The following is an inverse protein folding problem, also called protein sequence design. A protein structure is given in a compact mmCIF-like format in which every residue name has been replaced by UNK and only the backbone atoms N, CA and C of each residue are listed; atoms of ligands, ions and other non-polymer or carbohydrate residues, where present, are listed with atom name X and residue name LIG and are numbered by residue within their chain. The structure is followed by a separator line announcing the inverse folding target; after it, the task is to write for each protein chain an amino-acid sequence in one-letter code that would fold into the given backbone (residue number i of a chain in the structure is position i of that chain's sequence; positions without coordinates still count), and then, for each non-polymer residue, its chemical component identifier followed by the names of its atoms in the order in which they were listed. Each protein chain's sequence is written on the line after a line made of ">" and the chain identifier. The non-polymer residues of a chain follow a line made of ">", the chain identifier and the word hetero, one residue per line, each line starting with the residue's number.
data_IF_882004305490
#
_entry.id   IF_882004305490
#
_cell.length_a   1.000
_cell.length_b   1.000
_cell.length_c   1.000
_cell.angle_alpha   90.00
_cell.angle_beta   90.00
_cell.angle_gamma   90.00
#
_symmetry.space_group_name_H-M   'P 1'
#
loop_
_entity.id
_entity.type
_entity.pdbx_description
1 polymer ?
#
# COMPACT_ATOMS: atom_id res chain seq x y z
N UNK A 1 -46.89 72.48 51.86
CA UNK A 1 -46.88 72.58 50.52
C UNK A 1 -46.63 71.21 50.09
N UNK A 2 -47.36 70.62 49.64
CA UNK A 2 -47.09 68.79 49.52
C UNK A 2 -46.51 68.92 47.87
N UNK A 3 -44.82 68.51 47.52
CA UNK A 3 -45.28 67.80 46.26
C UNK A 3 -45.30 66.48 45.87
N UNK A 4 -45.39 65.86 45.39
CA UNK A 4 -46.23 64.50 45.24
C UNK A 4 -45.14 64.00 43.46
N UNK A 5 -44.74 62.99 43.86
CA UNK A 5 -43.86 62.50 42.70
C UNK A 5 -44.25 61.48 42.01
N UNK A 6 -44.25 61.26 40.86
CA UNK A 6 -44.88 60.64 40.11
C UNK A 6 -43.79 59.33 39.80
N UNK A 7 -43.98 58.47 40.09
CA UNK A 7 -43.24 57.38 39.33
C UNK A 7 -43.91 56.32 38.57
N UNK A 8 -42.71 56.58 37.18
CA UNK A 8 -42.73 56.34 35.93
C UNK A 8 -42.27 54.66 35.69
N UNK A 9 -43.19 53.75 35.76
CA UNK A 9 -42.72 52.49 35.55
C UNK A 9 -42.77 52.05 34.07
N UNK A 10 -41.12 51.87 34.26
CA UNK A 10 -40.44 51.65 32.77
C UNK A 10 -40.80 49.78 32.28
N UNK A 11 -41.25 49.21 31.54
CA UNK A 11 -41.14 47.93 31.31
C UNK A 11 -40.31 47.83 30.52
N UNK A 12 -39.49 47.22 30.72
CA UNK A 12 -37.92 46.22 30.01
C UNK A 12 -38.81 45.05 29.43
N UNK A 13 -38.90 44.68 28.52
CA UNK A 13 -38.97 44.10 27.45
C UNK A 13 -37.63 43.23 26.73
N UNK A 14 -37.35 42.59 27.62
CA UNK A 14 -36.55 41.43 27.59
C UNK A 14 -36.39 40.63 26.45
N UNK A 15 -35.78 40.97 24.96
CA UNK A 15 -35.91 40.44 24.14
C UNK A 15 -34.77 38.87 24.41
N UNK A 16 -35.53 37.81 24.13
CA UNK A 16 -34.65 36.77 24.42
C UNK A 16 -34.31 36.47 23.07
N UNK A 17 -32.93 36.88 22.47
CA UNK A 17 -32.29 35.75 21.32
C UNK A 17 -32.42 34.52 21.46
N UNK A 18 -32.66 33.73 20.69
CA UNK A 18 -32.64 32.71 21.15
C UNK A 18 -31.20 32.07 20.81
N UNK A 19 -30.21 31.49 21.90
CA UNK A 19 -28.98 31.81 21.67
C UNK A 19 -29.06 30.29 21.04
N UNK A 20 -28.12 30.41 20.02
CA UNK A 20 -28.23 29.23 18.15
C UNK A 20 -27.02 28.60 19.18
N UNK A 21 -26.99 28.02 20.57
CA UNK A 21 -25.88 26.82 20.60
C UNK A 21 -25.83 26.23 19.14
N UNK A 22 -24.60 26.38 18.86
CA UNK A 22 -24.09 25.45 17.60
C UNK A 22 -23.92 24.77 18.40
N UNK A 23 -23.83 23.28 17.94
CA UNK A 23 -23.45 22.45 18.94
C UNK A 23 -22.03 22.28 18.54
N UNK A 24 -21.16 22.67 18.77
CA UNK A 24 -19.45 22.53 18.50
C UNK A 24 -19.29 20.50 17.87
N UNK A 25 -19.75 20.37 16.86
CA UNK A 25 -19.89 18.82 16.45
C UNK A 25 -18.48 18.39 16.71
N UNK A 26 -18.24 17.56 17.66
CA UNK A 26 -16.85 16.97 18.64
C UNK A 26 -15.81 16.82 17.33
N UNK A 27 -14.87 16.90 17.30
CA UNK A 27 -13.65 17.23 16.30
C UNK A 27 -13.24 15.53 17.03
N UNK A 28 -12.75 14.80 16.14
CA UNK A 28 -11.62 13.54 16.10
C UNK A 28 -10.50 13.63 14.98
N UNK A 29 -9.63 13.31 16.06
CA UNK A 29 -7.97 13.39 15.60
C UNK A 29 -7.90 12.03 15.56
N UNK A 30 -6.81 11.78 13.98
CA UNK A 30 -6.85 10.16 14.24
C UNK A 30 -5.70 10.40 13.54
N UNK A 31 -4.41 9.39 14.20
CA UNK A 31 -3.34 9.45 14.07
C UNK A 31 -2.82 8.51 13.46
N UNK A 32 -1.98 8.68 11.96
CA UNK A 32 -1.40 8.00 10.88
C UNK A 32 -0.28 7.90 10.68
N UNK A 33 0.08 6.73 10.73
CA UNK A 33 1.85 6.34 10.62
C UNK A 33 2.22 5.36 9.93
N UNK A 34 3.31 5.72 9.52
CA UNK A 34 3.79 5.15 7.80
C UNK A 34 5.25 4.98 7.52
N UNK A 35 6.01 3.81 7.43
CA UNK A 35 6.90 4.20 6.93
C UNK A 35 7.46 5.09 5.87
N UNK A 36 6.62 5.61 5.01
CA UNK A 36 6.99 6.19 3.26
C UNK A 36 7.93 7.71 4.04
N UNK A 37 8.35 7.79 3.56
CA UNK A 37 9.05 9.34 3.67
C UNK A 37 8.77 10.72 2.85
N UNK A 38 8.31 11.75 3.66
CA UNK A 38 7.71 12.94 3.00
C UNK A 38 7.73 13.49 1.58
N UNK A 39 9.04 12.91 1.38
CA UNK A 39 9.13 13.51 -0.24
C UNK A 39 8.50 12.16 -1.30
N UNK A 40 7.81 11.47 -0.43
CA UNK A 40 7.38 10.15 -1.71
C UNK A 40 6.67 10.39 -2.38
N UNK A 41 6.33 9.55 -3.58
CA UNK A 41 4.98 9.77 -4.30
C UNK A 41 3.44 9.44 -3.48
N UNK A 42 4.12 8.06 -3.26
CA UNK A 42 3.21 7.38 -1.25
C UNK A 42 2.86 8.00 -0.81
N UNK A 43 3.54 9.60 -0.24
CA UNK A 43 3.05 10.22 0.79
C UNK A 43 2.04 11.23 0.41
N UNK A 44 2.76 12.02 -0.64
CA UNK A 44 2.13 12.97 -1.56
C UNK A 44 1.27 12.74 -1.79
N UNK A 45 0.87 12.15 -2.92
CA UNK A 45 -0.10 11.64 -3.96
C UNK A 45 -1.01 10.68 -3.53
N UNK A 46 -0.88 9.49 -1.53
CA UNK A 46 -1.55 9.07 -1.86
C UNK A 46 -2.17 8.98 -0.40
N UNK A 47 -1.02 9.22 0.75
CA UNK A 47 -1.54 8.90 2.19
C UNK A 47 -2.28 10.86 2.15
N UNK A 48 -1.27 11.80 2.10
CA UNK A 48 -2.02 13.28 2.02
C UNK A 48 -2.90 13.64 1.63
N UNK A 49 -3.34 13.20 0.14
CA UNK A 49 -4.73 13.16 -0.69
C UNK A 49 -5.86 12.65 -0.40
N UNK A 50 -5.25 11.41 0.65
CA UNK A 50 -5.98 10.33 1.22
C UNK A 50 -7.06 11.26 2.84
N UNK A 51 -5.92 11.50 3.48
CA UNK A 51 -6.25 12.23 4.31
C UNK A 51 -7.07 13.94 4.15
N UNK A 52 -6.81 14.75 3.03
CA UNK A 52 -7.37 16.04 2.81
C UNK A 52 -8.56 15.71 2.09
N UNK A 53 -8.58 14.50 2.10
CA UNK A 53 -10.21 14.13 1.50
C UNK A 53 -10.86 13.69 2.65
N UNK A 54 -10.78 12.92 3.40
CA UNK A 54 -11.19 12.64 4.61
C UNK A 54 -11.92 13.90 5.70
N UNK A 55 -10.64 14.76 5.52
CA UNK A 55 -10.87 15.86 6.04
C UNK A 55 -11.86 16.78 5.40
N UNK A 56 -11.71 17.34 4.45
CA UNK A 56 -12.77 17.75 3.55
C UNK A 56 -14.11 17.61 3.68
N UNK A 57 -14.54 15.96 3.13
CA UNK A 57 -15.67 15.03 2.93
C UNK A 57 -16.39 14.92 4.83
N UNK A 58 -15.71 15.07 5.82
CA UNK A 58 -15.84 15.21 7.35
C UNK A 58 -16.67 16.70 7.87
N UNK A 59 -15.99 18.18 6.69
CA UNK A 59 -16.18 19.17 7.06
C UNK A 59 -15.45 19.65 7.96
N UNK A 60 -14.20 18.80 8.37
CA UNK A 60 -13.36 19.31 9.25
C UNK A 60 -13.51 18.89 10.62
N UNK A 61 -14.54 17.92 10.68
CA UNK A 61 -14.57 17.39 12.11
C UNK A 61 -13.63 15.67 12.26
N UNK A 62 -13.32 15.69 11.14
CA UNK A 62 -12.18 14.35 11.13
C UNK A 62 -10.57 15.36 10.88
N UNK A 63 -9.90 14.99 11.97
CA UNK A 63 -8.38 15.37 11.90
C UNK A 63 -7.20 14.36 11.50
N UNK A 64 -6.12 14.54 10.74
CA UNK A 64 -5.53 13.70 11.09
C UNK A 64 -3.77 14.13 11.59
N UNK A 65 -3.10 13.52 13.05
CA UNK A 65 -1.96 13.94 12.77
C UNK A 65 -1.05 12.69 12.38
N UNK A 66 -0.26 13.35 11.24
CA UNK A 66 0.16 12.32 9.91
C UNK A 66 1.80 11.83 10.43
N UNK A 67 2.28 11.18 10.87
CA UNK A 67 3.55 10.56 11.29
C UNK A 67 4.73 10.09 10.44
N UNK A 68 5.00 10.06 8.78
CA UNK A 68 5.93 9.75 8.00
C UNK A 68 7.33 8.77 8.95
N UNK A 69 7.91 8.45 8.02
CA UNK A 69 9.57 7.71 8.32
C UNK A 69 9.54 7.40 9.41
N UNK A 70 8.48 6.91 10.09
CA UNK A 70 8.82 5.88 11.33
C UNK A 70 8.68 6.97 12.36
N UNK A 71 8.40 8.29 12.74
CA UNK A 71 8.35 9.21 13.67
C UNK A 71 7.89 8.99 14.89
N UNK A 72 7.00 7.74 15.23
CA UNK A 72 6.48 7.24 16.17
C UNK A 72 6.85 6.34 16.92
N UNK A 73 8.13 5.62 16.33
CA UNK A 73 9.25 4.55 16.50
C UNK A 73 8.98 3.41 15.97
N UNK A 74 9.28 2.16 16.08
CA UNK A 74 9.81 0.66 16.18
C UNK A 74 9.86 0.74 14.36
N UNK A 75 9.18 -0.36 13.77
CA UNK A 75 9.92 -0.84 12.26
C UNK A 75 8.79 -0.62 11.60
N UNK A 76 9.13 -1.10 10.06
CA UNK A 76 7.73 -1.17 9.32
C UNK A 76 7.05 -1.97 9.05
N UNK A 77 7.44 -3.41 10.10
CA UNK A 77 6.75 -4.75 9.83
C UNK A 77 6.18 -4.77 11.25
N UNK A 78 6.58 -3.83 11.94
CA UNK A 78 5.18 -3.50 13.04
C UNK A 78 4.20 -2.69 13.52
N UNK A 79 3.77 -1.55 11.71
CA UNK A 79 2.82 -1.31 11.57
C UNK A 79 1.67 -1.93 11.65
N UNK A 80 1.42 -3.03 11.52
CA UNK A 80 -0.27 -4.00 11.50
C UNK A 80 -0.43 -3.76 13.10
N UNK A 81 0.68 -4.11 13.66
CA UNK A 81 0.43 -4.53 15.28
C UNK A 81 -0.04 -3.27 16.00
N UNK A 82 0.85 -1.90 15.67
CA UNK A 82 0.47 -1.12 16.12
C UNK A 82 -0.76 -0.48 16.14
N UNK A 83 -1.25 -0.36 14.39
CA UNK A 83 -2.82 -0.37 14.64
C UNK A 83 -3.35 -1.00 14.91
N UNK A 84 -3.25 -2.51 15.41
CA UNK A 84 -4.04 -3.68 15.86
C UNK A 84 -4.43 -3.34 17.17
N UNK A 85 -3.09 -2.91 18.03
CA UNK A 85 -3.48 -2.54 19.15
C UNK A 85 -3.29 -1.34 19.89
N UNK A 86 -3.71 -0.80 18.88
CA UNK A 86 -4.26 1.14 18.86
C UNK A 86 -3.43 2.17 19.56
N UNK A 87 -1.98 1.79 18.90
CA UNK A 87 -0.43 2.42 19.18
C UNK A 87 -0.86 3.74 18.19
N UNK A 88 -1.78 3.40 17.05
CA UNK A 88 -2.16 4.50 16.44
C UNK A 88 -3.64 4.07 15.59
N UNK A 89 -4.10 5.02 15.42
CA UNK A 89 -5.30 5.11 15.07
C UNK A 89 -5.47 4.50 13.30
N UNK A 90 -4.25 4.92 12.52
CA UNK A 90 -4.56 4.70 11.03
C UNK A 90 -3.14 4.59 10.76
N UNK A 91 -3.05 3.41 9.72
CA UNK A 91 -1.30 2.54 8.86
C UNK A 91 -1.75 2.51 7.55
N UNK A 92 -1.16 2.28 6.85
CA UNK A 92 -0.45 1.67 5.84
C UNK A 92 0.35 1.10 5.18
N UNK A 93 0.81 -0.21 4.90
CA UNK A 93 1.61 -1.20 5.06
C UNK A 93 1.38 -1.94 4.12
N UNK A 94 2.49 -3.07 4.02
CA UNK A 94 2.55 -4.30 3.16
C UNK A 94 2.54 -5.20 3.84
N UNK A 95 1.02 -6.43 4.06
CA UNK A 95 1.43 -7.08 4.80
C UNK A 95 2.12 -8.56 4.57
N UNK A 96 2.75 -8.95 3.98
CA UNK A 96 4.21 -9.23 3.42
C UNK A 96 5.39 -9.39 4.46
N UNK A 97 5.54 -8.15 4.83
CA UNK A 97 6.18 -7.62 5.93
C UNK A 97 6.38 -8.58 7.41
N UNK A 98 4.90 -9.02 7.69
CA UNK A 98 4.63 -10.15 8.54
C UNK A 98 4.75 -11.51 7.88
N UNK A 99 5.66 -12.02 7.83
CA UNK A 99 6.07 -13.43 6.64
C UNK A 99 4.76 -14.34 7.13
N UNK A 100 4.34 -15.14 6.09
CA UNK A 100 3.36 -16.32 6.62
C UNK A 100 1.67 -15.66 7.90
N UNK A 101 2.05 -14.46 7.48
CA UNK A 101 -0.02 -13.86 8.59
C UNK A 101 -0.87 -14.00 7.84
N UNK A 102 -0.18 -13.55 6.28
CA UNK A 102 -1.65 -13.38 5.72
C UNK A 102 -1.27 -14.66 4.32
N UNK A 103 -1.09 -15.62 4.80
CA UNK A 103 -0.91 -16.37 3.51
C UNK A 103 -1.56 -16.93 2.17
N UNK A 104 -3.12 -16.35 2.44
CA UNK A 104 -4.27 -16.57 1.01
C UNK A 104 -3.75 -15.01 -0.24
N UNK A 105 -3.30 -13.76 1.06
CA UNK A 105 -3.26 -12.55 0.16
C UNK A 105 -2.01 -12.83 -0.41
N UNK A 106 -1.10 -13.41 -0.22
CA UNK A 106 0.41 -13.91 -0.81
C UNK A 106 -0.10 -14.23 -2.44
N UNK A 107 -1.06 -15.25 -3.09
CA UNK A 107 -1.47 -15.54 -4.11
C UNK A 107 -1.27 -14.04 -4.89
N UNK A 108 -1.13 -12.95 -4.58
CA UNK A 108 -1.65 -12.02 -5.38
C UNK A 108 -0.26 -11.45 -5.80
N UNK A 109 1.03 -11.85 -5.08
CA UNK A 109 2.63 -11.84 -5.05
C UNK A 109 3.51 -12.96 -5.77
N UNK A 110 2.52 -13.55 -6.06
CA UNK A 110 3.03 -15.07 -7.32
C UNK A 110 3.71 -14.02 -8.47
N UNK A 111 4.48 -15.25 -8.95
CA UNK A 111 5.20 -14.52 -10.46
C UNK A 111 4.15 -14.27 -11.33
N UNK A 112 4.20 -13.10 -12.24
CA UNK A 112 3.50 -12.63 -13.48
C UNK A 112 1.99 -12.94 -13.33
N UNK A 113 1.50 -12.46 -12.09
CA UNK A 113 -0.01 -12.36 -11.79
C UNK A 113 -1.02 -11.19 -12.12
N UNK A 114 0.17 -10.08 -11.74
CA UNK A 114 -0.48 -8.82 -12.09
C UNK A 114 -0.45 -7.99 -13.55
N UNK A 115 -1.63 -7.86 -13.77
CA UNK A 115 -1.69 -6.90 -15.23
C UNK A 115 -1.20 -5.54 -15.13
N UNK A 116 -2.20 -4.38 -14.35
CA UNK A 116 -2.16 -3.22 -14.11
C UNK A 116 -2.56 -2.98 -12.60
N UNK A 117 -1.88 -2.44 -12.04
CA UNK A 117 -2.41 -1.82 -10.49
C UNK A 117 -3.64 -1.48 -9.97
N UNK A 118 -4.47 -0.78 -11.15
CA UNK A 118 -5.94 -0.56 -11.05
C UNK A 118 -6.91 -1.80 -10.54
N UNK A 119 -6.17 -2.46 -11.48
CA UNK A 119 -7.13 -3.60 -12.19
C UNK A 119 -6.94 -4.68 -10.97
N UNK A 120 -6.08 -5.19 -10.52
CA UNK A 120 -5.41 -5.91 -9.48
C UNK A 120 -5.71 -5.64 -8.33
N UNK A 121 -5.81 -3.97 -7.94
CA UNK A 121 -6.40 -3.62 -6.39
C UNK A 121 -7.65 -3.84 -6.57
N UNK A 122 -8.36 -4.15 -7.50
CA UNK A 122 -9.94 -3.88 -7.64
C UNK A 122 -10.40 -5.82 -7.18
N UNK A 123 -9.71 -6.57 -7.89
CA UNK A 123 -9.27 -7.83 -7.84
C UNK A 123 -9.10 -8.31 -6.50
N UNK A 124 -8.12 -8.01 -5.70
CA UNK A 124 -7.36 -8.08 -4.18
C UNK A 124 -8.25 -7.43 -3.28
N UNK A 125 -9.15 -6.41 -3.06
CA UNK A 125 -10.25 -6.07 -2.74
C UNK A 125 -11.27 -7.28 -2.80
N UNK A 126 -11.65 -7.42 -3.78
CA UNK A 126 -13.09 -8.46 -3.78
C UNK A 126 -12.32 -9.88 -3.56
N UNK A 127 -11.37 -10.30 -3.62
CA UNK A 127 -10.68 -11.70 -3.44
C UNK A 127 -10.77 -11.74 -1.70
N UNK A 128 -10.28 -10.49 -1.04
CA UNK A 128 -9.42 -10.66 0.48
C UNK A 128 -11.40 -11.03 1.14
N UNK A 129 -12.50 -10.00 0.60
CA UNK A 129 -13.32 -9.99 0.95
C UNK A 129 -14.63 -11.20 0.94
N UNK A 130 -14.49 -12.22 -0.08
CA UNK A 130 -15.08 -13.55 -0.51
C UNK A 130 -14.07 -14.55 -0.25
N UNK A 131 -12.85 -14.64 0.30
CA UNK A 131 -12.22 -15.51 0.10
C UNK A 131 -10.77 -15.75 1.61
N UNK A 132 -10.28 -14.09 1.86
CA UNK A 132 -9.33 -14.21 2.83
C UNK A 132 -9.88 -12.86 4.19
N UNK A 133 -11.43 -13.13 3.89
CA UNK A 133 -11.41 -11.65 5.47
C UNK A 133 -11.59 -11.86 6.75
N UNK A 134 -11.25 -13.13 7.27
CA UNK A 134 -10.73 -13.53 8.84
C UNK A 134 -9.42 -12.80 8.42
N UNK A 135 -8.43 -13.57 7.98
CA UNK A 135 -7.24 -13.03 7.36
C UNK A 135 -6.62 -10.87 8.07
N UNK A 136 -7.77 -10.18 7.77
CA UNK A 136 -7.68 -8.66 8.38
C UNK A 136 -8.72 -8.43 9.73
N UNK A 137 -9.32 -9.28 10.11
CA UNK A 137 -10.29 -9.36 11.06
C UNK A 137 -9.97 -8.53 12.50
N UNK A 138 -9.21 -8.18 12.48
CA UNK A 138 -8.24 -7.51 13.79
C UNK A 138 -8.49 -6.01 13.69
N UNK A 139 -8.71 -5.32 12.31
CA UNK A 139 -8.19 -4.16 12.11
C UNK A 139 -9.57 -3.90 11.35
N UNK A 140 -10.04 -2.28 11.49
CA UNK A 140 -10.89 -1.98 10.36
C UNK A 140 -9.88 -1.97 8.65
N UNK A 141 -10.05 -2.65 8.14
CA UNK A 141 -10.02 -2.31 6.86
C UNK A 141 -10.54 -1.62 5.57
N UNK A 142 -10.06 -0.42 5.52
CA UNK A 142 -9.86 0.79 4.41
C UNK A 142 -9.89 0.05 3.09
N UNK A 143 -8.62 -0.13 2.63
CA UNK A 143 -8.48 0.01 1.26
C UNK A 143 -7.76 -1.15 1.02
N UNK A 144 -7.64 -1.98 0.46
CA UNK A 144 -6.29 -2.89 -0.09
C UNK A 144 -5.98 -2.97 -2.14
N UNK A 145 -4.69 -2.52 -2.14
CA UNK A 145 -3.83 -2.61 -3.14
C UNK A 145 -2.62 -3.22 -3.76
N UNK A 146 -2.00 -2.64 -4.38
CA UNK A 146 -1.24 -3.37 -5.13
C UNK A 146 -0.12 -2.15 -5.82
N UNK A 147 1.39 -2.35 -5.89
CA UNK A 147 1.94 -1.22 -6.75
C UNK A 147 1.89 -1.24 -8.24
N UNK A 148 2.86 -1.06 -9.17
CA UNK A 148 2.98 -0.86 -10.19
C UNK A 148 4.04 -2.46 -10.18
N UNK A 149 4.06 -2.57 -11.79
CA UNK A 149 5.25 -3.60 -12.36
C UNK A 149 6.82 -3.48 -11.66
N UNK A 150 7.27 -4.29 -10.46
CA UNK A 150 8.25 -4.69 -9.96
C UNK A 150 9.26 -4.75 -10.99
N UNK A 151 10.30 -3.86 -10.34
CA UNK A 151 11.74 -3.67 -11.60
C UNK A 151 12.95 -4.51 -11.01
N UNK A 152 13.90 -4.79 -11.47
CA UNK A 152 15.08 -5.50 -10.88
C UNK A 152 16.17 -4.30 -11.06
N UNK A 153 16.97 -4.38 -9.75
CA UNK A 153 17.40 -3.05 -9.99
C UNK A 153 19.55 -3.70 -9.43
N UNK A 154 20.15 -3.29 -10.38
CA UNK A 154 21.50 -3.90 -9.80
C UNK A 154 22.50 -2.76 -10.22
N UNK A 155 23.70 -2.75 -9.06
CA UNK A 155 24.61 -2.20 -8.92
C UNK A 155 25.77 -2.41 -10.33
N UNK A 156 26.29 -3.63 -10.48
CA UNK A 156 27.32 -4.28 -11.00
C UNK A 156 27.16 -4.66 -12.12
N UNK A 157 26.23 -5.52 -12.49
CA UNK A 157 25.97 -6.04 -13.94
C UNK A 157 24.21 -5.78 -14.09
N UNK A 158 23.96 -5.74 -15.67
CA UNK A 158 22.85 -5.77 -15.92
C UNK A 158 22.21 -7.42 -15.81
N UNK A 159 21.26 -7.36 -15.56
CA UNK A 159 20.47 -8.82 -15.65
C UNK A 159 19.22 -9.15 -16.63
N UNK A 160 19.88 -9.21 -17.74
CA UNK A 160 19.26 -9.83 -18.90
C UNK A 160 18.47 -11.18 -19.26
N UNK A 161 19.40 -11.99 -18.66
CA UNK A 161 18.84 -13.58 -18.49
C UNK A 161 18.55 -13.82 -17.09
N UNK A 162 17.76 -15.14 -16.98
CA UNK A 162 18.06 -15.39 -15.36
C UNK A 162 19.40 -15.78 -15.27
N UNK A 163 20.18 -16.61 -15.73
CA UNK A 163 21.61 -16.55 -15.28
C UNK A 163 22.51 -15.53 -14.94
N UNK A 164 21.81 -14.43 -15.36
CA UNK A 164 22.63 -13.35 -14.53
C UNK A 164 22.11 -12.92 -13.56
N UNK A 165 21.50 -13.60 -13.07
CA UNK A 165 20.96 -13.91 -11.20
C UNK A 165 21.41 -14.61 -10.44
N UNK A 166 22.33 -15.28 -10.95
CA UNK A 166 23.44 -16.74 -10.25
C UNK A 166 24.04 -16.06 -9.31
N UNK A 167 24.13 -15.97 -7.99
CA UNK A 167 24.98 -15.54 -7.09
C UNK A 167 24.77 -14.26 -6.54
N UNK A 168 23.84 -13.46 -7.24
CA UNK A 168 23.65 -12.15 -7.03
C UNK A 168 22.98 -11.91 -5.77
N UNK A 169 23.07 -10.89 -4.96
CA UNK A 169 22.87 -11.08 -3.74
C UNK A 169 21.72 -9.85 -3.87
N UNK A 170 20.36 -10.26 -3.57
CA UNK A 170 19.52 -9.40 -4.06
C UNK A 170 18.12 -9.20 -3.35
N UNK A 171 17.62 -8.13 -2.52
CA UNK A 171 16.53 -7.58 -1.53
C UNK A 171 15.42 -8.28 -2.18
N UNK A 172 14.17 -8.93 -1.18
CA UNK A 172 13.12 -9.00 -1.73
C UNK A 172 12.25 -8.54 -0.80
N UNK A 173 10.96 -8.02 -1.22
CA UNK A 173 10.39 -7.46 0.28
C UNK A 173 9.04 -8.28 0.81
N UNK A 174 9.30 -9.87 0.14
CA UNK A 174 8.24 -10.57 1.09
C UNK A 174 8.80 -12.01 1.13
N UNK A 175 7.96 -12.76 2.08
CA UNK A 175 8.05 -14.69 1.61
C UNK A 175 8.21 -14.62 -0.22
N UNK A 176 6.93 -14.42 -0.47
CA UNK A 176 6.58 -15.21 -2.29
C UNK A 176 8.04 -14.63 -2.96
N UNK A 177 8.05 -13.08 -3.06
CA UNK A 177 9.02 -12.30 -3.89
C UNK A 177 10.59 -12.98 -3.42
N UNK A 178 11.01 -13.29 -1.85
CA UNK A 178 12.00 -13.98 -2.04
C UNK A 178 12.16 -15.09 -2.37
N UNK A 179 10.96 -15.62 -2.53
CA UNK A 179 11.10 -17.43 -2.90
C UNK A 179 11.25 -17.12 -4.88
N UNK A 180 10.76 -16.19 -5.08
CA UNK A 180 10.78 -15.83 -6.79
C UNK A 180 12.56 -15.67 -6.94
N UNK A 181 13.71 -15.29 -6.33
CA UNK A 181 14.42 -14.72 -6.36
C UNK A 181 15.26 -15.68 -6.25
N UNK A 182 15.18 -16.66 -5.29
CA UNK A 182 15.79 -18.03 -4.97
C UNK A 182 15.47 -19.07 -6.15
N UNK A 183 14.44 -19.10 -6.44
CA UNK A 183 13.87 -19.93 -8.19
C UNK A 183 14.33 -19.47 -9.34
N UNK A 184 14.93 -18.14 -9.17
CA UNK A 184 15.56 -17.62 -10.42
C UNK A 184 17.10 -17.41 -10.30
N UNK A 185 17.58 -18.02 -9.05
CA UNK A 185 18.95 -18.48 -9.02
C UNK A 185 19.94 -16.97 -7.95
N UNK A 186 19.03 -16.24 -7.68
CA UNK A 186 20.28 -15.25 -6.86
C UNK A 186 20.05 -15.59 -5.20
N UNK A 187 20.97 -15.16 -5.07
CA UNK A 187 21.15 -15.32 -3.20
C UNK A 187 19.89 -13.72 -2.59
N UNK A 188 18.72 -14.39 -2.19
CA UNK A 188 17.61 -13.68 -1.98
C UNK A 188 17.93 -12.70 -0.32
N UNK A 189 17.82 -11.43 0.03
CA UNK A 189 18.19 -10.95 0.97
C UNK A 189 16.30 -10.28 1.59
N UNK A 190 15.93 -10.86 2.73
CA UNK A 190 14.43 -10.15 2.87
C UNK A 190 14.73 -8.98 3.71
N UNK A 191 14.45 -7.78 3.22
CA UNK A 191 14.30 -6.61 4.32
C UNK A 191 13.34 -5.65 3.85
N UNK A 192 12.99 -4.67 5.09
CA UNK A 192 11.74 -3.43 4.51
C UNK A 192 12.24 -2.54 3.58
N UNK A 193 11.43 -1.85 2.60
CA UNK A 193 12.25 -0.86 2.13
C UNK A 193 13.28 0.12 2.79
N UNK A 194 13.13 0.64 3.89
CA UNK A 194 13.69 1.88 4.25
C UNK A 194 15.45 1.20 4.98
N UNK A 195 15.44 -0.16 4.35
CA UNK A 195 16.55 -0.44 4.81
C UNK A 195 17.37 -0.68 3.78
N UNK A 196 16.97 -0.54 2.29
CA UNK A 196 18.03 -0.66 0.96
C UNK A 196 18.85 0.41 0.46
N UNK A 197 19.27 1.76 1.59
CA UNK A 197 19.83 2.38 1.21
C UNK A 197 21.10 1.94 1.75
N UNK A 198 21.05 1.93 2.79
CA UNK A 198 22.10 1.68 3.39
C UNK A 198 22.73 0.26 3.31
N UNK A 199 22.00 -0.82 3.05
CA UNK A 199 22.27 -2.39 2.18
C UNK A 199 23.34 -2.20 0.96
N UNK A 200 22.60 -1.60 -0.21
CA UNK A 200 23.03 -1.10 -1.03
C UNK A 200 24.73 -0.40 -1.32
N UNK A 201 24.79 0.59 -0.13
CA UNK A 201 26.08 1.56 0.17
C UNK A 201 26.90 0.57 0.46
N UNK A 202 26.51 -0.07 1.15
CA UNK A 202 27.39 -1.25 1.78
C UNK A 202 28.30 -2.54 1.34
N UNK A 203 27.48 -2.61 -0.10
CA UNK A 203 27.30 -4.01 -0.24
C UNK A 203 27.12 -5.06 -0.25
N UNK A 204 26.42 -5.10 0.74
CA UNK A 204 25.71 -6.19 1.34
C UNK A 204 24.82 -6.90 0.79
N UNK A 205 24.13 -6.24 -0.29
CA UNK A 205 23.19 -6.31 -1.44
C UNK A 205 23.68 -6.03 -2.55
N UNK A 206 24.00 -6.53 -4.17
CA UNK A 206 24.29 -6.23 -5.17
C UNK A 206 22.83 -5.20 -6.32
N UNK A 207 21.62 -5.53 -5.45
CA UNK A 207 20.48 -5.15 -6.28
C UNK A 207 19.51 -5.23 -5.37
N UNK A 208 18.31 -4.76 -6.03
CA UNK A 208 16.91 -4.77 -4.85
C UNK A 208 16.03 -5.50 -6.13
N UNK A 209 14.92 -5.52 -6.16
CA UNK A 209 13.70 -5.11 -6.67
C UNK A 209 12.84 -4.68 -5.84
N UNK A 210 12.19 -3.38 -7.11
CA UNK A 210 10.62 -2.40 -6.41
C UNK A 210 10.25 -2.05 -8.03
N UNK A 211 9.24 -1.29 -7.27
CA UNK A 211 8.76 -0.64 -8.68
C UNK A 211 9.37 0.55 -8.68
N UNK A 212 9.16 1.03 -10.40
CA UNK A 212 9.92 2.16 -10.50
C UNK A 212 9.33 3.81 -9.89
N UNK A 213 7.92 3.93 -8.89
CA UNK A 213 7.55 4.97 -8.22
C UNK A 213 8.29 4.61 -6.58
N UNK A 214 9.05 4.00 -6.00
CA UNK A 214 9.53 4.08 -4.84
C UNK A 214 11.08 4.74 -5.19
N UNK A 215 11.31 4.11 -6.24
CA UNK A 215 12.99 4.20 -6.78
C UNK A 215 13.59 6.01 -5.99
N UNK A 216 12.79 6.73 -6.42
CA UNK A 216 13.53 8.44 -6.07
C UNK A 216 13.72 8.97 -4.26
N UNK A 217 12.65 7.76 -3.74
CA UNK A 217 11.97 8.02 -2.29
C UNK A 217 13.18 7.48 -1.23
N UNK A 218 13.86 6.03 -2.06
CA UNK A 218 15.02 5.43 -1.51
C UNK A 218 16.06 5.60 -2.03
N UNK A 219 16.38 6.03 -3.15
CA UNK A 219 17.80 6.37 -3.77
C UNK A 219 18.31 5.20 -4.56
N UNK A 220 17.35 4.63 -5.18
CA UNK A 220 17.78 3.33 -5.87
C UNK A 220 18.48 3.79 -7.24
N UNK A 221 18.79 4.41 -8.03
CA UNK A 221 19.11 5.71 -8.66
C UNK A 221 19.67 6.02 -8.17
N UNK A 222 20.67 6.56 -7.30
CA UNK A 222 21.96 6.47 -6.78
C UNK A 222 22.59 5.25 -7.00
N UNK A 223 22.06 4.96 -6.21
CA UNK A 223 23.11 3.77 -5.50
C UNK A 223 23.18 2.45 -6.51
N UNK A 224 22.52 1.82 -7.84
CA UNK A 224 22.22 1.25 -9.26
C UNK A 224 22.50 1.91 -10.33
N UNK A 225 23.10 1.05 -11.29
CA UNK A 225 23.05 1.97 -12.58
C UNK A 225 22.51 0.46 -13.63
N UNK A 226 22.01 -0.41 -13.37
CA UNK A 226 21.32 -1.06 -14.15
C UNK A 226 19.74 -1.51 -13.90
N UNK A 227 18.97 -1.46 -14.83
CA UNK A 227 17.42 -1.45 -14.79
C UNK A 227 16.79 -2.30 -15.79
N UNK A 228 15.94 -3.44 -14.74
CA UNK A 228 15.62 -4.75 -16.41
C UNK A 228 14.00 -4.20 -15.74
N UNK A 229 13.18 -3.91 -16.49
CA UNK A 229 12.04 -4.07 -17.00
C UNK A 229 11.13 -5.74 -17.36
N UNK A 230 10.02 -5.66 -17.26
CA UNK A 230 9.54 -6.44 -18.28
C UNK A 230 7.88 -6.11 -18.71
N UNK A 231 7.58 -6.82 -19.93
CA UNK A 231 6.95 -6.16 -21.01
C UNK A 231 5.79 -6.40 -20.45
N UNK A 232 4.67 -5.66 -19.54
CA UNK A 232 3.24 -5.68 -19.19
C UNK A 232 2.18 -6.37 -19.58
N UNK A 233 2.51 -6.39 -21.25
CA UNK A 233 1.74 -7.34 -21.80
C UNK A 233 1.97 -8.81 -21.14
N UNK A 234 3.13 -9.54 -21.40
CA UNK A 234 3.45 -10.61 -20.35
C UNK A 234 3.25 -10.83 -19.10
N UNK A 235 2.27 -9.93 -18.11
CA UNK A 235 2.20 -9.58 -16.65
C UNK A 235 3.83 -9.05 -16.02
N UNK A 236 3.65 -8.81 -15.06
CA UNK A 236 4.73 -8.30 -14.33
C UNK A 236 5.52 -9.44 -13.66
N UNK A 237 7.04 -8.77 -13.13
CA UNK A 237 7.67 -9.93 -12.74
C UNK A 237 7.14 -10.49 -10.95
N UNK A 238 6.84 -9.54 -10.80
CA UNK A 238 5.64 -9.29 -9.55
C UNK A 238 5.29 -7.78 -8.72
N UNK A 239 4.18 -8.09 -8.23
CA UNK A 239 3.93 -6.96 -6.99
C UNK A 239 3.82 -7.31 -6.10
N UNK A 240 3.40 -6.18 -4.89
CA UNK A 240 3.16 -6.40 -3.41
C UNK A 240 2.25 -5.93 -2.95
N UNK A 241 1.37 -6.87 -2.54
CA UNK A 241 0.24 -6.45 -1.46
C UNK A 241 0.13 -5.49 -0.34
N UNK A 242 -0.79 -4.37 -0.13
CA UNK A 242 -0.78 -3.11 0.58
C UNK A 242 -2.06 -3.49 1.17
N UNK A 243 -2.22 -3.03 2.58
CA UNK A 243 -3.28 -2.63 3.35
C UNK A 243 -3.31 -1.22 3.93
N UNK A 244 -4.14 -0.54 3.86
CA UNK A 244 -4.78 0.66 4.24
C UNK A 244 -5.75 0.01 5.08
N UNK A 245 -5.64 0.54 6.62
CA UNK A 245 -6.66 -0.18 7.47
C UNK A 245 -6.15 1.01 8.27
N UNK A 246 -7.38 0.91 9.59
CA UNK A 246 -7.40 1.72 11.14
C UNK A 246 -7.78 0.90 12.30
N UNK A 247 -7.77 1.17 13.37
CA UNK A 247 -7.25 0.39 14.26
C UNK A 247 -9.22 0.43 14.65
N UNK A 248 -9.88 -1.27 14.72
CA UNK A 248 -11.09 -1.57 15.05
C UNK A 248 -12.32 -0.40 16.31
N UNK A 249 -11.49 -0.45 17.52
CA UNK A 249 -11.80 -0.17 18.50
C UNK A 249 -12.38 1.10 18.38
N UNK A 250 -11.35 2.32 17.47
CA UNK A 250 -11.30 3.51 17.10
C UNK A 250 -12.51 3.93 16.33
N UNK A 251 -12.26 3.26 15.04
CA UNK A 251 -13.21 3.51 14.34
C UNK A 251 -14.74 2.69 14.74
N UNK A 252 -14.82 1.70 15.70
CA UNK A 252 -16.28 1.77 16.18
C UNK A 252 -16.80 2.93 17.17
N UNK A 253 -15.71 3.34 17.83
CA UNK A 253 -15.87 4.76 18.52
C UNK A 253 -16.62 6.25 17.83
N UNK A 254 -15.85 6.08 16.59
CA UNK A 254 -16.52 7.23 15.89
C UNK A 254 -17.99 7.31 15.73
N UNK A 255 -18.48 8.76 16.03
CA UNK A 255 -20.05 9.12 15.47
C UNK A 255 -20.84 8.38 14.32
N UNK A 256 -22.03 7.83 13.99
CA UNK A 256 -22.29 7.10 12.80
C UNK A 256 -22.06 8.02 11.66
N UNK A 257 -22.49 9.54 11.56
CA UNK A 257 -22.04 10.14 10.29
C UNK A 257 -20.81 9.95 9.75
N UNK A 258 -19.41 10.48 10.69
CA UNK A 258 -18.28 9.92 10.49
C UNK A 258 -17.62 8.79 10.28
N UNK A 259 -18.46 7.75 10.79
CA UNK A 259 -18.07 6.36 10.25
C UNK A 259 -18.76 6.42 8.64
N UNK A 260 -19.88 6.89 8.31
CA UNK A 260 -20.00 7.18 6.83
C UNK A 260 -19.04 7.74 5.70
N UNK A 261 -18.04 8.46 6.33
CA UNK A 261 -17.34 9.89 5.78
C UNK A 261 -15.95 8.61 6.08
N UNK A 262 -15.27 7.72 6.69
CA UNK A 262 -14.20 6.77 6.10
C UNK A 262 -15.08 5.41 5.62
N UNK A 263 -16.03 5.31 5.55
CA UNK A 263 -17.02 4.34 4.39
C UNK A 263 -16.65 4.59 2.91
N UNK A 264 -17.36 5.80 2.78
CA UNK A 264 -17.13 6.33 1.38
C UNK A 264 -15.61 7.10 1.15
N UNK A 265 -14.46 6.80 1.74
CA UNK A 265 -13.19 7.61 1.45
C UNK A 265 -12.56 5.64 1.15
N UNK A 266 -13.53 5.03 2.02
CA UNK A 266 -13.05 3.25 1.99
C UNK A 266 -12.91 2.36 0.20
N UNK A 267 -13.28 0.99 0.66
CA UNK A 267 -13.59 0.36 -0.70
C UNK A 267 -13.07 -0.19 -1.70
N UNK A 268 -13.61 -0.66 -2.71
CA UNK A 268 -13.22 -1.14 -3.84
C UNK A 268 -12.97 -0.19 -4.29
N UNK A 269 -13.33 1.33 -4.58
CA UNK A 269 -13.06 2.41 -5.36
C UNK A 269 -11.61 2.88 -4.72
N UNK A 270 -11.42 3.14 -3.69
CA UNK A 270 -10.32 3.91 -3.03
C UNK A 270 -8.83 2.94 -3.19
N UNK A 271 -9.48 1.56 -3.35
CA UNK A 271 -8.40 0.44 -3.82
C UNK A 271 -7.46 0.64 -4.74
N UNK A 272 -8.70 0.91 -5.89
CA UNK A 272 -8.63 1.05 -7.07
C UNK A 272 -7.69 2.40 -7.47
N UNK A 273 -8.29 3.31 -6.80
CA UNK A 273 -7.46 4.87 -6.90
C UNK A 273 -6.27 4.83 -6.15
N UNK A 274 -5.71 3.76 -4.71
CA UNK A 274 -4.35 3.84 -4.74
C UNK A 274 -3.37 3.34 -5.73
N UNK A 275 -4.17 2.01 -6.23
CA UNK A 275 -3.10 1.16 -7.12
C UNK A 275 -2.95 2.14 -8.54
N UNK A 276 -3.93 2.72 -8.84
CA UNK A 276 -3.43 3.41 -9.96
C UNK A 276 -2.90 4.51 -9.45
N UNK A 277 -2.89 5.81 -8.62
CA UNK A 277 -1.96 6.65 -8.18
C UNK A 277 -0.50 6.17 -7.95
N UNK A 278 -0.28 4.59 -7.66
CA UNK A 278 1.04 4.60 -7.25
C UNK A 278 1.94 3.58 -8.55
N UNK A 279 1.12 3.14 -9.14
CA UNK A 279 1.68 3.24 -10.41
C UNK A 279 1.69 3.99 -11.20
N UNK A 280 0.83 5.50 -11.46
CA UNK A 280 1.22 6.66 -12.08
C UNK A 280 2.31 7.37 -11.66
N UNK A 281 2.97 6.84 -10.73
CA UNK A 281 4.25 7.36 -9.98
C UNK A 281 5.64 6.51 -10.52
N UNK A 282 5.53 5.67 -11.47
CA UNK A 282 6.02 4.95 -11.76
C UNK A 282 7.25 5.52 -13.27
N UNK A 283 6.47 6.90 -13.87
CA UNK A 283 6.80 7.14 -14.81
C UNK A 283 8.09 8.12 -14.59
N UNK A 284 7.65 9.25 -13.41
CA UNK A 284 8.59 10.17 -12.76
C UNK A 284 10.01 9.14 -11.97
N UNK A 285 9.67 8.23 -11.84
CA UNK A 285 10.24 7.32 -11.32
C UNK A 285 11.60 6.95 -12.36
N UNK A 286 10.75 6.57 -12.81
CA UNK A 286 11.44 5.61 -14.45
C UNK A 286 12.50 7.15 -14.87
N UNK A 287 12.00 8.08 -15.03
CA UNK A 287 12.86 8.80 -15.66
C UNK A 287 13.69 9.73 -14.90
N UNK A 288 14.18 9.56 -13.32
CA UNK A 288 14.53 9.89 -12.40
C UNK A 288 16.09 9.04 -12.54
N UNK A 289 16.10 7.79 -13.33
CA UNK A 289 16.87 6.99 -13.17
C UNK A 289 17.77 7.21 -14.81
N UNK A 290 16.88 7.12 -16.06
CA UNK A 290 16.89 7.58 -17.29
C UNK A 290 18.10 8.98 -17.00
N UNK A 291 17.30 10.15 -16.38
CA UNK A 291 18.23 11.54 -16.35
C UNK A 291 19.79 11.20 -15.00
N UNK A 292 20.01 10.61 -14.78
CA UNK A 292 21.63 10.07 -14.55
C UNK A 292 21.90 9.00 -15.10
N UNK A 293 21.27 9.10 -16.49
CA UNK A 293 21.92 8.12 -17.31
C UNK A 293 22.10 6.65 -17.16
N UNK A 294 22.02 5.99 -16.19
CA UNK A 294 21.77 4.35 -15.90
C UNK A 294 20.77 4.20 -17.29
N UNK A 295 21.31 2.22 -17.29
CA UNK A 295 20.97 1.61 -18.38
C UNK A 295 19.27 0.76 -17.82
N UNK A 296 18.63 0.84 -18.95
CA UNK A 296 17.79 1.03 -18.40
C UNK A 296 16.85 0.03 -19.56
N UNK A 297 16.51 -1.24 -19.68
CA UNK A 297 16.51 -1.82 -20.39
C UNK A 297 15.16 -3.32 -20.28
N UNK A 298 14.44 -3.41 -21.27
CA UNK A 298 13.84 -4.51 -21.42
C UNK A 298 13.97 -5.91 -21.76
N UNK A 299 13.47 -7.09 -20.63
CA UNK A 299 14.10 -8.25 -20.44
C UNK A 299 12.78 -8.88 -22.11
N UNK A 300 13.77 -9.45 -22.88
CA UNK A 300 13.39 -9.49 -23.76
C UNK A 300 12.28 -10.79 -23.83
N UNK A 301 11.37 -11.00 -24.27
CA UNK A 301 10.21 -11.92 -24.73
C UNK A 301 10.36 -13.40 -24.33
N UNK A 302 11.60 -14.05 -25.19
CA UNK A 302 12.37 -15.03 -25.10
C UNK A 302 12.98 -15.49 -23.20
N UNK A 303 13.61 -14.60 -22.52
CA UNK A 303 14.21 -14.66 -21.45
C UNK A 303 12.57 -14.49 -20.52
N UNK A 304 11.89 -13.59 -20.72
CA UNK A 304 10.69 -13.60 -20.15
C UNK A 304 10.05 -14.50 -19.98
N UNK A 305 10.13 -15.71 -20.82
CA UNK A 305 9.31 -16.56 -20.61
C UNK A 305 10.31 -17.75 -20.33
N UNK A 306 11.49 -17.29 -20.30
CA UNK A 306 12.86 -18.20 -19.35
C UNK A 306 12.05 -18.44 -17.97
N UNK A 307 12.27 -16.75 -17.23
CA UNK A 307 12.03 -16.28 -16.08
C UNK A 307 10.41 -17.05 -15.56
N UNK A 308 9.28 -16.84 -16.43
CA UNK A 308 8.45 -17.48 -15.76
C UNK A 308 8.29 -19.14 -15.63
N UNK A 309 9.04 -20.16 -16.60
CA UNK A 309 9.46 -21.08 -16.63
C UNK A 309 9.93 -21.99 -15.25
N UNK A 310 10.73 -21.17 -14.81
CA UNK A 310 11.72 -21.14 -13.71
C UNK A 310 11.11 -20.73 -12.47
N UNK A 311 10.11 -20.15 -12.44
CA UNK A 311 9.23 -19.61 -11.19
C UNK A 311 8.16 -20.18 -10.99
N UNK A 312 7.57 -21.39 -12.21
CA UNK A 312 6.53 -22.19 -12.09
C UNK A 312 6.24 -22.89 -11.16
N UNK A 313 6.74 -23.36 -10.78
CA UNK A 313 6.95 -24.33 -9.38
C UNK A 313 6.65 -23.48 -7.83
N UNK A 314 6.71 -22.16 -7.73
CA UNK A 314 6.14 -21.46 -6.92
C UNK A 314 4.69 -21.61 -6.49
N UNK A 315 3.91 -21.79 -7.86
CA UNK A 315 2.20 -21.72 -7.33
C UNK A 315 2.19 -23.01 -7.45
N UNK A 316 2.61 -24.03 -7.35
CA UNK A 316 2.67 -25.59 -6.87
C UNK A 316 3.29 -25.20 -5.58
N UNK A 317 4.36 -25.19 -5.16
CA UNK A 317 4.43 -24.74 -3.91
C UNK A 317 3.69 -24.29 -2.89
N UNK A 318 2.65 -23.24 -2.99
CA UNK A 318 2.09 -22.08 -2.84
C UNK A 318 0.80 -22.81 -2.44
N UNK A 319 0.45 -23.45 -3.23
CA UNK A 319 -1.11 -24.47 -3.12
C UNK A 319 -0.92 -25.31 -2.31
N UNK A 320 0.13 -26.16 -2.16
CA UNK A 320 0.61 -27.19 -0.91
C UNK A 320 0.41 -26.68 0.05
N UNK A 321 1.23 -25.10 0.46
CA UNK A 321 1.09 -24.71 1.76
C UNK A 321 0.34 -24.10 1.99
N UNK A 322 -1.31 -23.82 1.22
CA UNK A 322 -3.07 -23.57 1.36
C UNK A 322 -3.02 -24.81 1.77
N UNK A 323 -2.98 -26.00 1.42
CA UNK A 323 -3.82 -27.01 1.39
C UNK A 323 -3.37 -27.57 3.00
N UNK A 324 -2.14 -27.84 3.08
CA UNK A 324 -1.66 -28.43 4.49
C UNK A 324 -2.08 -26.99 5.95
N UNK A 325 -2.61 -26.23 5.34
CA UNK A 325 -3.31 -25.15 6.04
C UNK A 325 -4.91 -24.93 6.24
N UNK A 326 -5.62 -25.99 5.47
CA UNK A 326 -6.64 -26.55 5.54
C UNK A 326 -7.84 -25.43 4.25
N UNK A 327 -6.89 -25.02 3.61
CA UNK A 327 -7.57 -23.93 2.60
C UNK A 327 -7.33 -25.26 1.16
N UNK A 328 -8.41 -24.85 0.18
CA UNK A 328 -8.39 -25.47 -1.46
C UNK A 328 -7.35 -24.54 -2.08
N UNK A 329 -6.02 -24.71 -1.75
CA UNK A 329 -5.37 -23.84 -2.34
C UNK A 329 -5.63 -23.91 -4.19
N UNK A 330 -5.80 -25.20 -4.84
CA UNK A 330 -6.40 -24.62 -6.24
C UNK A 330 -6.99 -23.72 -6.47
N UNK A 331 -8.50 -23.66 -5.67
CA UNK A 331 -9.16 -22.59 -5.60
C UNK A 331 -9.10 -21.34 -5.33
N UNK A 332 -8.54 -21.17 -4.53
CA UNK A 332 -7.45 -19.92 -4.10
C UNK A 332 -7.14 -19.29 -5.14
N UNK A 333 -5.97 -20.23 -6.11
CA UNK A 333 -5.50 -19.47 -6.95
C UNK A 333 -5.96 -19.46 -8.37
N UNK A 334 -7.22 -19.84 -8.84
CA UNK A 334 -7.85 -20.01 -9.71
C UNK A 334 -8.53 -18.68 -9.64
N UNK A 335 -9.25 -18.35 -8.61
CA UNK A 335 -10.18 -17.37 -8.13
C UNK A 335 -9.64 -16.15 -7.93
N UNK A 336 -8.34 -16.17 -7.63
CA UNK A 336 -7.79 -15.07 -7.98
C UNK A 336 -6.78 -14.59 -9.08
N UNK A 337 -6.82 -15.07 -10.22
CA UNK A 337 -6.76 -15.43 -11.62
C UNK A 337 -8.04 -14.69 -12.27
N UNK A 338 -9.31 -15.55 -12.24
CA UNK A 338 -10.24 -14.80 -11.94
C UNK A 338 -10.48 -13.35 -12.27
N UNK A 339 -10.46 -13.48 -11.16
CA UNK A 339 -10.66 -11.66 -10.66
C UNK A 339 -9.78 -10.81 -11.40
N UNK A 340 -9.04 -11.16 -10.99
CA UNK A 340 -7.59 -10.08 -12.32
C UNK A 340 -8.15 -10.27 -13.35
N UNK A 341 -8.37 -10.85 -14.17
CA UNK A 341 -8.97 -11.11 -15.13
C UNK A 341 -10.57 -9.85 -15.67
N UNK A 342 -11.24 -10.66 -14.65
CA UNK A 342 -12.45 -10.06 -14.66
C UNK A 342 -12.11 -8.51 -14.67
N UNK A 343 -11.73 -7.59 -13.80
CA UNK A 343 -11.35 -6.52 -13.40
C UNK A 343 -10.28 -5.96 -14.54
N UNK A 344 -9.32 -6.81 -14.97
CA UNK A 344 -8.46 -5.96 -16.30
C UNK A 344 -9.83 -5.83 -17.33
N UNK A 345 -10.40 -6.70 -17.95
CA UNK A 345 -10.84 -6.11 -18.73
C UNK A 345 -12.14 -5.13 -18.67
N UNK A 346 -12.53 -4.98 -17.80
CA UNK A 346 -13.73 -3.40 -17.19
C UNK A 346 -12.78 -2.26 -17.01
N UNK A 347 -11.43 -2.48 -16.79
CA UNK A 347 -10.29 -1.18 -16.33
C UNK A 347 -9.67 -0.50 -17.97
N UNK A 348 -9.89 -1.23 -18.87
CA UNK A 348 -9.86 -0.87 -20.57
C UNK A 348 -10.81 -0.35 -21.40
N UNK A 349 -11.54 0.24 -20.58
CA UNK A 349 -13.14 0.35 -21.12
C UNK A 349 -13.54 1.65 -20.16
#
# INVERSE_FOLDING_TARGET
>A
MKRRTLLQSGAAVALAAPALSGFAQAQVTLKFHTFMAPQSNVWLNMHKAWMDKVEKDSGGRIKFEAYPAMQLGGTAPQLYDQVKDGVVDVTWTPPGFTAGRFPRSESFELPFMMTNAEATSKAYWEYVHTMAADEFKDVQTLALHVHGPGVIHTSDKPVKTVEDLKGMKIRGPSRPVTKLLASLGATPVGMPLPAIPDALSKGTINGCVVPWEVVPSVKVQELTKYHAEFDPAGGSLYTLTFILCMNKAKYNSLPPDLKKVIDANSGMATSAWLGKVQQAGDIPGRKSAADRGNQIFTVSPVESQNFRRKSRALEVEWMEDMNKKGFDGRKLLDTTRALIEKHSKTTKA
#
